data_IF_291133918155
#
_entry.id   IF_291133918155
#
_cell.length_a   1.000
_cell.length_b   1.000
_cell.length_c   1.000
_cell.angle_alpha   90.00
_cell.angle_beta   90.00
_cell.angle_gamma   90.00
#
_symmetry.space_group_name_H-M   'P 1'
#
loop_
_entity.id
_entity.type
_entity.pdbx_description
1 polymer ?
#
# COMPACT_ATOMS: atom_id res chain seq x y z
N UNK A 1 6.96 2.88 -22.86
CA UNK A 1 5.42 2.28 -22.52
C UNK A 1 5.92 1.81 -20.71
N UNK A 2 6.01 2.89 -19.93
CA UNK A 2 6.28 2.58 -18.37
C UNK A 2 5.37 1.53 -17.90
N UNK A 3 6.17 0.13 -17.27
CA UNK A 3 5.64 -0.92 -16.78
C UNK A 3 4.77 -0.09 -15.92
N UNK A 4 3.42 -0.32 -15.60
CA UNK A 4 2.22 0.02 -14.08
C UNK A 4 2.99 -0.66 -13.25
N UNK A 5 2.51 -0.40 -12.03
CA UNK A 5 2.52 -0.61 -10.47
C UNK A 5 2.06 -1.73 -10.61
N UNK A 6 2.29 -3.37 -10.45
CA UNK A 6 1.56 -4.04 -9.96
C UNK A 6 1.29 -4.45 -8.53
N UNK A 7 0.05 -4.64 -7.85
CA UNK A 7 -0.08 -4.67 -6.28
C UNK A 7 -0.38 -5.80 -6.28
N UNK A 8 0.75 -6.45 -5.61
CA UNK A 8 0.65 -8.12 -5.32
C UNK A 8 0.31 -8.58 -4.10
N UNK A 9 -0.28 -9.35 -3.74
CA UNK A 9 -1.10 -9.59 -2.41
C UNK A 9 -0.14 -11.21 -1.57
N UNK A 10 0.04 -10.83 -0.47
CA UNK A 10 1.31 -12.14 0.31
C UNK A 10 0.65 -12.76 1.21
N UNK A 11 -1.03 -12.78 1.45
CA UNK A 11 -1.73 -13.49 2.54
C UNK A 11 -1.53 -15.22 2.62
N UNK A 12 -0.80 -15.78 1.27
CA UNK A 12 -0.46 -16.99 1.19
C UNK A 12 1.08 -16.99 1.57
N UNK A 13 1.52 -16.48 2.30
CA UNK A 13 2.97 -16.95 3.04
C UNK A 13 3.73 -16.83 1.84
N UNK A 14 4.89 -17.29 1.96
CA UNK A 14 6.10 -17.84 0.99
C UNK A 14 6.07 -19.49 0.25
N UNK A 15 4.35 -19.81 0.85
CA UNK A 15 4.42 -21.14 0.29
C UNK A 15 3.51 -21.23 -0.97
N UNK A 16 2.41 -20.01 -0.81
CA UNK A 16 1.44 -19.66 -2.34
C UNK A 16 1.86 -18.50 -3.32
N UNK A 17 1.63 -18.74 -4.15
CA UNK A 17 1.68 -18.40 -5.34
C UNK A 17 1.04 -17.03 -5.16
N UNK A 18 1.88 -15.66 -4.96
CA UNK A 18 1.50 -14.12 -4.73
C UNK A 18 0.49 -14.34 -5.82
N UNK A 19 -0.85 -13.46 -5.77
CA UNK A 19 -1.41 -13.03 -7.03
C UNK A 19 -1.98 -11.44 -7.01
N UNK A 20 -2.03 -11.34 -8.20
CA UNK A 20 -2.29 -9.71 -8.55
C UNK A 20 -3.52 -9.26 -8.44
N UNK A 21 -3.59 -8.07 -7.47
CA UNK A 21 -4.64 -7.57 -7.23
C UNK A 21 -4.87 -6.50 -8.15
N UNK A 22 -4.06 -5.46 -8.56
CA UNK A 22 -3.96 -4.16 -9.48
C UNK A 22 -2.62 -4.35 -10.13
N UNK A 23 -3.29 -3.75 -11.79
CA UNK A 23 -2.19 -3.36 -12.35
C UNK A 23 -2.49 -1.61 -13.14
N UNK A 24 -1.64 -0.98 -11.85
CA UNK A 24 -1.74 0.51 -12.17
C UNK A 24 -2.78 0.76 -11.16
N UNK A 25 -4.04 1.87 -12.18
CA UNK A 25 -5.13 1.62 -11.33
C UNK A 25 -5.96 0.73 -11.72
N UNK A 26 -5.98 -0.23 -12.47
CA UNK A 26 -7.09 -1.31 -12.76
C UNK A 26 -7.03 -2.29 -11.74
N UNK A 27 -7.92 -2.75 -11.26
CA UNK A 27 -7.65 -3.40 -9.94
C UNK A 27 -8.07 -4.82 -11.03
N UNK A 28 -7.75 -6.15 -10.63
CA UNK A 28 -7.72 -7.68 -11.19
C UNK A 28 -8.17 -8.41 -10.12
N UNK A 29 -8.92 -9.58 -10.83
CA UNK A 29 -9.51 -10.62 -9.64
C UNK A 29 -9.04 -11.21 -9.47
N UNK A 30 -7.69 -11.18 -8.31
CA UNK A 30 -6.63 -11.75 -7.58
C UNK A 30 -6.10 -12.90 -8.83
N UNK A 31 -5.41 -12.83 -9.93
CA UNK A 31 -4.56 -13.33 -10.76
C UNK A 31 -3.55 -13.63 -10.40
N UNK A 32 -3.17 -14.68 -10.73
CA UNK A 32 -1.84 -15.15 -10.36
C UNK A 32 -0.79 -14.66 -11.01
N UNK A 33 0.37 -14.48 -10.56
CA UNK A 33 1.31 -13.23 -11.13
C UNK A 33 1.99 -14.20 -12.04
N UNK A 34 1.89 -14.90 -12.53
CA UNK A 34 2.37 -15.68 -13.91
C UNK A 34 1.68 -15.53 -14.63
N UNK A 35 0.55 -15.38 -14.85
CA UNK A 35 -0.36 -15.29 -15.74
C UNK A 35 -0.34 -13.41 -16.13
N UNK A 36 0.06 -12.35 -15.46
CA UNK A 36 0.62 -11.69 -15.95
C UNK A 36 1.66 -11.19 -16.49
N UNK A 37 2.76 -11.63 -16.30
CA UNK A 37 4.12 -11.33 -16.30
C UNK A 37 4.97 -12.32 -17.44
N UNK A 38 3.89 -13.92 -17.60
CA UNK A 38 4.32 -14.44 -19.00
C UNK A 38 4.95 -15.80 -17.66
N UNK A 39 5.77 -17.10 -18.49
CA UNK A 39 6.95 -17.64 -18.54
C UNK A 39 8.41 -17.06 -18.56
N UNK A 40 8.42 -15.80 -18.38
CA UNK A 40 9.78 -15.14 -18.85
C UNK A 40 10.45 -15.42 -17.81
N UNK A 41 11.54 -14.99 -17.40
CA UNK A 41 13.33 -15.00 -16.73
C UNK A 41 12.88 -13.57 -15.97
N UNK A 42 11.89 -13.02 -15.60
CA UNK A 42 11.57 -11.83 -15.33
C UNK A 42 10.72 -11.72 -14.26
N UNK A 43 9.63 -13.29 -14.37
CA UNK A 43 9.09 -13.77 -13.06
C UNK A 43 9.72 -14.84 -11.94
N UNK A 44 11.05 -14.99 -12.25
CA UNK A 44 11.59 -15.40 -11.27
C UNK A 44 12.35 -14.57 -10.51
N UNK A 45 12.94 -13.49 -11.24
CA UNK A 45 13.09 -12.05 -10.41
C UNK A 45 12.51 -11.40 -9.64
N UNK A 46 11.00 -11.28 -10.29
CA UNK A 46 9.90 -10.62 -9.58
C UNK A 46 9.71 -11.50 -7.72
N UNK A 47 9.41 -12.52 -8.60
CA UNK A 47 9.11 -13.38 -7.05
C UNK A 47 10.24 -13.59 -6.34
N UNK A 48 11.53 -13.59 -6.72
CA UNK A 48 12.79 -13.03 -5.62
C UNK A 48 12.95 -11.73 -4.71
N UNK A 49 12.38 -10.68 -5.78
CA UNK A 49 12.43 -9.28 -4.96
C UNK A 49 10.91 -9.39 -4.55
N UNK A 50 10.09 -10.17 -4.63
CA UNK A 50 8.50 -10.04 -3.47
C UNK A 50 9.18 -10.93 -2.37
N UNK A 51 10.06 -11.85 -2.37
CA UNK A 51 10.48 -12.93 -1.10
C UNK A 51 11.17 -11.71 -0.16
N UNK A 52 11.95 -11.18 -0.81
CA UNK A 52 13.25 -10.07 -0.27
C UNK A 52 12.45 -8.68 0.62
N UNK A 53 11.45 -8.50 -0.11
CA UNK A 53 10.89 -7.44 0.32
C UNK A 53 9.63 -7.87 1.40
N UNK A 54 9.35 -9.08 1.64
CA UNK A 54 8.25 -9.67 2.73
C UNK A 54 9.41 -9.50 3.46
N UNK A 55 10.77 -10.43 3.71
CA UNK A 55 11.51 -10.98 4.17
C UNK A 55 12.16 -9.46 5.53
N UNK A 56 12.89 -8.92 4.53
CA UNK A 56 13.17 -7.77 5.15
C UNK A 56 12.37 -6.24 5.58
N UNK A 57 10.81 -6.60 5.43
CA UNK A 57 10.16 -5.21 5.50
C UNK A 57 10.35 -3.79 4.44
N UNK A 58 11.57 -4.11 3.50
CA UNK A 58 12.13 -2.65 3.51
C UNK A 58 11.96 -2.94 1.91
N UNK A 59 11.94 -1.48 1.16
CA UNK A 59 12.06 -1.43 -0.42
C UNK A 59 13.03 -2.41 -0.99
N UNK A 60 13.12 -2.84 -2.05
CA UNK A 60 13.85 -3.72 -2.62
C UNK A 60 13.95 -3.56 -4.29
N UNK A 61 15.39 -2.56 -4.79
CA UNK A 61 15.36 -2.78 -5.91
C UNK A 61 16.59 -4.07 -6.80
N UNK A 62 15.97 -4.39 -8.05
CA UNK A 62 17.33 -5.45 -8.42
C UNK A 62 17.30 -5.35 -9.55
N UNK A 63 18.25 -5.74 -9.95
CA UNK A 63 18.71 -6.28 -11.65
C UNK A 63 17.97 -7.62 -12.30
N UNK A 64 17.46 -7.29 -13.32
CA UNK A 64 16.88 -8.67 -13.34
C UNK A 64 18.24 -9.36 -14.52
N UNK A 65 17.91 -11.11 -13.84
CA UNK A 65 19.34 -11.84 -14.74
C UNK A 65 19.68 -11.50 -15.95
N UNK A 66 18.69 -10.71 -16.73
CA UNK A 66 19.28 -10.72 -18.36
C UNK A 66 19.55 -9.15 -18.23
N UNK A 67 19.68 -8.60 -17.01
CA UNK A 67 20.25 -7.51 -17.11
C UNK A 67 19.79 -5.89 -17.97
N UNK A 68 18.94 -6.61 -18.61
CA UNK A 68 18.07 -5.49 -19.31
C UNK A 68 16.87 -4.69 -18.64
N UNK A 69 16.32 -5.29 -17.66
CA UNK A 69 15.44 -4.93 -16.82
C UNK A 69 15.81 -4.62 -14.97
N UNK A 70 15.32 -3.67 -14.42
CA UNK A 70 15.17 -3.86 -13.36
C UNK A 70 13.70 -3.97 -12.32
N UNK A 71 13.64 -4.44 -11.54
CA UNK A 71 12.45 -4.74 -10.71
C UNK A 71 12.95 -3.99 -9.34
N UNK A 72 11.64 -3.43 -9.18
CA UNK A 72 11.35 -2.45 -7.39
C UNK A 72 10.25 -3.64 -6.68
N UNK A 73 10.35 -3.35 -6.03
CA UNK A 73 9.26 -3.88 -4.67
C UNK A 73 9.38 -2.82 -3.74
N UNK A 74 8.23 -2.04 -3.80
CA UNK A 74 7.83 -1.76 -2.04
C UNK A 74 7.03 -2.30 -1.29
N UNK A 75 7.15 -2.49 0.12
CA UNK A 75 5.95 -3.27 1.08
C UNK A 75 4.82 -2.49 1.09
N UNK A 76 3.85 -3.02 1.30
CA UNK A 76 2.29 -2.52 1.84
C UNK A 76 2.38 -3.49 3.42
N UNK A 77 2.63 -2.24 4.12
CA UNK A 77 2.39 -3.24 5.05
C UNK A 77 1.43 -2.76 6.12
N UNK A 78 0.54 -4.21 6.10
CA UNK A 78 -0.53 -3.82 7.35
C UNK A 78 -0.73 -3.60 8.25
N UNK A 79 -1.66 -3.45 9.48
CA UNK A 79 -1.76 -3.10 11.18
C UNK A 79 -0.73 -4.85 11.87
N UNK A 80 0.14 -3.72 12.48
CA UNK A 80 0.82 -4.91 12.83
C UNK A 80 2.14 -5.17 12.11
N UNK A 81 2.60 -4.01 11.04
CA UNK A 81 3.81 -4.27 10.24
C UNK A 81 4.39 -5.70 9.53
N UNK A 82 3.46 -6.24 9.69
CA UNK A 82 3.61 -7.83 8.63
C UNK A 82 2.91 -6.97 7.01
N UNK A 83 3.87 -7.59 6.03
CA UNK A 83 3.58 -7.51 4.78
C UNK A 83 2.37 -7.72 4.28
N UNK A 84 1.36 -7.17 4.01
CA UNK A 84 0.36 -7.25 3.32
C UNK A 84 0.22 -7.75 2.04
N UNK A 85 0.94 -6.71 0.90
CA UNK A 85 1.26 -6.82 -0.09
C UNK A 85 2.18 -5.91 -1.16
N UNK A 86 2.86 -6.40 -2.35
CA UNK A 86 3.96 -5.92 -2.43
C UNK A 86 3.60 -5.05 -3.82
N UNK A 87 3.84 -3.69 -3.72
CA UNK A 87 4.07 -2.70 -5.40
C UNK A 87 5.13 -3.23 -6.04
N UNK A 88 5.06 -4.00 -6.96
CA UNK A 88 5.96 -4.45 -7.62
C UNK A 88 5.65 -3.47 -9.17
N UNK A 89 6.97 -3.32 -9.49
CA UNK A 89 6.97 -2.92 -11.00
C UNK A 89 8.96 -3.51 -11.61
N UNK A 90 8.46 -3.54 -12.94
CA UNK A 90 9.27 -4.59 -13.76
C UNK A 90 9.43 -3.64 -15.11
N UNK A 91 10.93 -3.05 -15.54
CA UNK A 91 10.56 -2.34 -16.29
C UNK A 91 11.99 -2.05 -16.84
N UNK A 92 12.47 -1.19 -18.21
CA UNK A 92 13.54 -1.11 -18.27
C UNK A 92 14.77 -0.51 -17.72
N UNK A 93 15.64 -0.25 -17.33
CA UNK A 93 16.80 0.11 -16.85
C UNK A 93 17.09 1.60 -16.56
N UNK A 94 16.58 2.53 -17.99
CA UNK A 94 16.62 3.64 -18.17
C UNK A 94 15.42 4.55 -18.26
N UNK A 95 14.40 3.45 -17.78
CA UNK A 95 13.17 4.02 -17.57
C UNK A 95 12.37 4.30 -15.90
N UNK A 96 12.27 5.22 -15.27
CA UNK A 96 11.86 5.68 -14.05
C UNK A 96 10.07 4.99 -14.07
N UNK A 97 10.33 4.50 -12.97
CA UNK A 97 8.63 4.06 -12.33
C UNK A 97 7.50 5.22 -12.30
N UNK A 98 6.15 5.28 -12.91
CA UNK A 98 5.49 6.49 -12.49
C UNK A 98 5.47 6.35 -11.56
N UNK A 99 4.65 7.59 -11.07
CA UNK A 99 4.15 7.42 -9.51
C UNK A 99 3.40 6.89 -9.33
N UNK A 100 3.77 6.37 -7.24
CA UNK A 100 2.44 4.92 -7.04
C UNK A 100 1.34 5.95 -6.76
N UNK A 101 0.52 5.21 -7.18
CA UNK A 101 -1.20 5.69 -6.44
C UNK A 101 -0.93 6.30 -4.97
N UNK A 102 -1.29 7.64 -4.80
CA UNK A 102 -1.47 7.87 -3.46
C UNK A 102 -1.42 7.30 -2.27
N UNK A 103 -1.33 6.69 -1.68
CA UNK A 103 -1.38 5.69 -0.32
C UNK A 103 -0.52 5.30 0.81
N UNK A 104 0.54 5.01 0.00
CA UNK A 104 1.53 4.18 0.96
C UNK A 104 2.34 4.39 0.26
N UNK A 105 3.28 5.32 0.57
CA UNK A 105 4.58 5.75 0.47
C UNK A 105 4.96 6.56 1.96
N UNK A 106 5.57 5.25 2.95
CA UNK A 106 6.48 5.77 3.95
C UNK A 106 7.89 5.66 3.61
N UNK A 107 8.63 6.50 3.08
CA UNK A 107 9.72 6.92 2.88
C UNK A 107 9.66 7.66 4.22
N UNK A 108 10.43 6.78 5.38
CA UNK A 108 10.74 7.26 6.22
C UNK A 108 11.90 8.42 6.65
N UNK A 109 11.53 9.96 6.14
CA UNK A 109 12.29 11.09 6.16
C UNK A 109 11.24 12.07 6.05
N UNK A 110 11.49 12.50 7.19
CA UNK A 110 10.57 13.85 8.12
C UNK A 110 9.84 14.70 6.73
N UNK A 111 8.84 15.32 7.30
CA UNK A 111 8.10 16.25 7.42
C UNK A 111 5.85 15.79 7.75
N UNK A 112 5.62 16.62 8.54
CA UNK A 112 4.69 16.60 9.16
C UNK A 112 3.61 17.61 8.20
N UNK A 113 2.99 17.47 6.68
CA UNK A 113 2.14 18.18 6.59
C UNK A 113 1.08 17.00 5.27
N UNK A 114 0.43 17.27 5.22
CA UNK A 114 -0.76 16.70 4.16
C UNK A 114 -1.96 15.41 4.87
N UNK A 115 -2.02 15.12 5.65
CA UNK A 115 -2.81 14.31 5.87
C UNK A 115 -4.52 15.13 6.08
N UNK A 116 -4.97 15.59 4.85
CA UNK A 116 -6.25 16.15 4.54
C UNK A 116 -6.59 15.08 3.24
N UNK A 117 -7.76 14.50 3.09
CA UNK A 117 -8.41 13.69 2.11
C UNK A 117 -8.92 12.63 2.97
N UNK A 118 -10.36 12.36 3.30
CA UNK A 118 -11.73 12.65 3.43
C UNK A 118 -12.82 12.13 4.08
N UNK A 119 -12.95 13.37 5.13
CA UNK A 119 -14.37 12.85 5.83
C UNK A 119 -15.65 13.82 5.05
N UNK A 120 -15.57 12.78 3.96
CA UNK A 120 -17.20 13.45 3.50
C UNK A 120 -18.00 13.81 4.51
N UNK A 121 -18.64 15.12 3.96
CA UNK A 121 -19.85 16.07 4.64
C UNK A 121 -21.00 15.70 4.51
N UNK A 122 -21.71 15.17 5.39
CA UNK A 122 -23.74 15.54 4.78
C UNK A 122 -24.38 15.44 6.51
N UNK A 123 -24.66 15.80 6.91
CA UNK A 123 -25.53 16.14 7.86
C UNK A 123 -25.95 17.35 8.63
N UNK A 124 -27.05 18.47 8.05
CA UNK A 124 -27.24 19.56 8.66
C UNK A 124 -27.96 19.36 9.76
N UNK A 125 -27.59 20.36 10.74
CA UNK A 125 -28.34 20.65 12.16
C UNK A 125 -28.30 21.80 12.65
N UNK A 126 -29.20 22.94 12.50
CA UNK A 126 -29.07 24.29 12.91
C UNK A 126 -29.01 24.47 14.03
N UNK A 127 -28.27 25.90 13.97
CA UNK A 127 -28.22 26.10 15.62
C UNK A 127 -29.23 27.14 15.93
N UNK A 128 -29.32 27.31 17.72
CA UNK A 128 -29.47 28.08 18.18
C UNK A 128 -29.53 27.97 19.63
N UNK A 129 -28.36 28.13 20.19
CA UNK A 129 -28.43 29.45 21.25
C UNK A 129 -29.16 29.31 22.83
N UNK A 130 -27.92 29.60 23.86
CA UNK A 130 -28.50 29.90 24.97
C UNK A 130 -27.49 29.67 26.31
N UNK A 131 -26.76 30.49 26.21
CA UNK A 131 -25.66 31.45 27.48
C UNK A 131 -25.81 30.43 28.79
N UNK A 132 -24.66 30.36 29.37
CA UNK A 132 -24.28 30.55 30.53
C UNK A 132 -25.62 30.42 31.45
N UNK A 133 -25.47 29.66 32.63
CA UNK A 133 -25.57 30.02 34.26
C UNK A 133 -25.17 28.77 35.28
N UNK A 134 -24.03 29.07 35.82
CA UNK A 134 -23.68 28.32 37.21
C UNK A 134 -24.90 28.01 37.97
N UNK A 135 -24.90 26.64 39.05
CA UNK A 135 -25.48 26.74 39.79
C UNK A 135 -25.05 25.49 40.72
N UNK A 136 -24.44 25.78 41.85
CA UNK A 136 -24.42 24.25 42.92
C UNK A 136 -25.57 23.22 43.57
N UNK A 137 -24.52 21.78 43.67
CA UNK A 137 -25.23 21.25 45.04
C UNK A 137 -25.93 20.13 44.90
N UNK A 138 -25.13 19.13 45.72
CA UNK A 138 -25.45 18.11 46.11
C UNK A 138 -25.80 16.85 45.46
N UNK A 139 -24.63 16.10 46.24
CA UNK A 139 -24.64 14.14 46.50
C UNK A 139 -25.87 14.48 47.67
N UNK A 140 -26.61 12.85 47.96
CA UNK A 140 -26.33 11.54 47.63
C UNK A 140 -27.91 11.36 47.45
N UNK A 141 -28.09 10.11 47.41
CA UNK A 141 -28.51 8.38 48.35
C UNK A 141 -29.19 7.51 47.36
N UNK A 142 -28.60 6.14 48.12
CA UNK A 142 -28.64 5.03 47.60
C UNK A 142 -30.11 4.64 47.04
N UNK A 143 -30.05 3.15 46.40
CA UNK A 143 -31.33 2.32 46.44
C UNK A 143 -30.47 0.98 46.25
#
# INVERSE_FOLDING_TARGET
MAADWLLVETFGGSRCEPTVLAAGSNPKNMVPLRSVLGRGPFLADALGVTARVIESRQSVEARTTTGRRRVIGHPLLAYGGLVHGVYLWVGPLDEDPPPRAPGTSTSRGTSAADLTICSGSTGRGRTSGGTSTTSLSSSPTSG
#
